data_IF_716161395552
#
_entry.id   IF_716161395552
#
_cell.length_a   1.000
_cell.length_b   1.000
_cell.length_c   1.000
_cell.angle_alpha   90.00
_cell.angle_beta   90.00
_cell.angle_gamma   90.00
#
_symmetry.space_group_name_H-M   'P 1'
#
loop_
_entity.id
_entity.type
_entity.pdbx_description
1 polymer ?
#
# COMPACT_ATOMS: atom_id res chain seq x y z
N UNK A 1 -20.66 -3.46 9.63
CA UNK A 1 -19.81 -3.62 8.50
C UNK A 1 -18.34 -2.94 9.26
N UNK A 2 -17.27 -3.70 8.68
CA UNK A 2 -16.45 -2.31 8.51
C UNK A 2 -15.89 -2.43 7.38
N UNK A 3 -15.12 -1.71 6.98
CA UNK A 3 -14.80 -0.56 5.92
C UNK A 3 -14.21 -1.51 4.99
N UNK A 4 -13.27 -2.46 5.35
CA UNK A 4 -12.80 -3.20 4.37
C UNK A 4 -13.83 -4.27 3.50
N UNK A 5 -15.02 -4.67 4.05
CA UNK A 5 -16.00 -4.78 3.25
C UNK A 5 -16.67 -4.13 1.78
N UNK A 6 -15.87 -2.90 2.13
CA UNK A 6 -16.39 -1.72 0.67
C UNK A 6 -15.19 -1.89 -0.36
N UNK A 7 -13.95 -2.08 0.17
CA UNK A 7 -12.67 -1.66 -0.38
C UNK A 7 -12.82 -1.95 -1.48
N UNK A 8 -12.65 -3.47 -2.03
CA UNK A 8 -12.77 -3.67 -3.45
C UNK A 8 -13.70 -3.44 -4.49
N UNK A 9 -15.14 -2.61 -3.81
CA UNK A 9 -15.83 -1.56 -4.89
C UNK A 9 -15.23 -0.83 -4.81
N UNK A 10 -15.05 0.36 -3.89
CA UNK A 10 -14.38 1.37 -4.15
C UNK A 10 -13.32 1.69 -5.02
N UNK A 11 -12.12 0.46 -5.02
CA UNK A 11 -11.11 0.07 -5.51
C UNK A 11 -11.38 -0.13 -7.32
N UNK A 12 -12.16 -0.73 -7.62
CA UNK A 12 -12.54 -0.93 -9.07
C UNK A 12 -12.11 -0.28 -10.09
N UNK A 13 -11.99 0.92 -9.94
CA UNK A 13 -11.69 1.98 -10.97
C UNK A 13 -10.14 2.42 -11.14
N UNK A 14 -9.11 1.67 -9.97
CA UNK A 14 -8.14 1.75 -9.75
C UNK A 14 -7.18 0.87 -11.22
N UNK A 15 -6.64 1.89 -11.91
CA UNK A 15 -5.76 1.46 -13.19
C UNK A 15 -4.44 0.62 -12.47
N UNK A 16 -4.55 -0.36 -12.15
CA UNK A 16 -3.38 -1.12 -10.97
C UNK A 16 -2.20 -1.22 -11.87
N UNK A 17 -2.17 -1.82 -13.36
CA UNK A 17 -1.17 -1.96 -13.97
C UNK A 17 -0.54 -0.82 -14.47
N UNK A 18 -1.32 0.28 -14.91
CA UNK A 18 -0.80 1.37 -14.94
C UNK A 18 -0.10 2.21 -14.19
N UNK A 19 -0.61 1.96 -12.74
CA UNK A 19 0.35 2.70 -11.78
C UNK A 19 1.54 1.31 -11.40
N UNK A 20 1.91 -0.08 -11.72
CA UNK A 20 2.72 -1.04 -11.82
C UNK A 20 3.77 -0.54 -12.62
N UNK A 21 3.34 0.13 -14.00
CA UNK A 21 4.00 -0.03 -15.00
C UNK A 21 5.60 0.61 -14.97
N UNK A 22 5.96 1.70 -14.24
CA UNK A 22 6.55 2.67 -14.11
C UNK A 22 7.38 1.80 -12.80
N UNK A 23 6.84 1.06 -11.57
CA UNK A 23 7.54 0.56 -10.80
C UNK A 23 8.16 -0.89 -11.49
N UNK A 24 7.63 -1.72 -12.21
CA UNK A 24 8.49 -2.68 -13.11
C UNK A 24 9.73 -2.15 -13.81
N UNK A 25 9.98 -1.28 -13.75
CA UNK A 25 11.33 -0.94 -14.26
C UNK A 25 12.21 -1.21 -13.41
N UNK A 26 12.15 -0.78 -11.76
CA UNK A 26 13.15 -1.49 -10.81
C UNK A 26 12.76 -2.76 -10.14
N UNK A 27 12.17 -3.54 -10.52
CA UNK A 27 11.87 -5.29 -10.20
C UNK A 27 12.68 -5.75 -11.10
N UNK A 28 13.08 -7.30 -10.52
CA UNK A 28 13.33 -8.10 -11.33
C UNK A 28 12.45 -9.71 -10.96
N UNK A 29 11.98 -10.19 -11.57
CA UNK A 29 11.27 -11.58 -11.86
C UNK A 29 11.73 -12.63 -10.80
N UNK A 30 12.81 -12.53 -11.31
CA UNK A 30 13.92 -13.98 -10.79
C UNK A 30 14.38 -13.23 -9.03
N UNK A 31 14.05 -12.31 -8.54
CA UNK A 31 14.91 -11.68 -7.32
C UNK A 31 13.36 -11.79 -6.49
N UNK A 32 13.64 -12.27 -5.37
CA UNK A 32 12.51 -12.54 -4.24
C UNK A 32 11.99 -11.10 -4.19
N UNK A 33 10.70 -10.71 -3.73
CA UNK A 33 9.98 -10.00 -3.85
C UNK A 33 8.78 -10.04 -2.97
N UNK A 34 8.89 -8.72 -1.61
CA UNK A 34 7.50 -8.52 -0.70
C UNK A 34 6.87 -7.66 -1.21
N UNK A 35 5.62 -7.50 -1.63
CA UNK A 35 4.29 -6.74 -0.88
C UNK A 35 4.01 -6.56 0.29
N UNK A 36 4.53 -5.28 0.91
CA UNK A 36 4.12 -5.26 2.41
C UNK A 36 2.98 -4.48 2.38
N UNK A 37 2.24 -4.34 3.10
CA UNK A 37 0.87 -4.05 3.13
C UNK A 37 -0.10 -4.70 1.82
N UNK A 38 -0.17 -5.73 1.33
CA UNK A 38 -0.64 -6.01 0.28
C UNK A 38 -2.52 -5.44 0.27
N UNK A 39 -3.03 -5.62 1.49
CA UNK A 39 -4.32 -5.33 0.98
C UNK A 39 -4.90 -6.63 0.84
N UNK A 40 -6.04 -6.25 -0.35
CA UNK A 40 -6.86 -7.18 -1.45
C UNK A 40 -5.82 -8.13 -2.32
N UNK A 41 -4.90 -7.73 -2.41
CA UNK A 41 -4.01 -8.24 -3.60
C UNK A 41 -3.41 -8.30 -4.85
N UNK A 42 -4.66 -6.87 -5.37
CA UNK A 42 -4.22 -6.58 -6.20
C UNK A 42 -2.84 -6.10 -7.35
N UNK A 43 -2.11 -5.95 -6.42
CA UNK A 43 -0.88 -5.61 -6.80
C UNK A 43 -0.24 -6.68 -6.87
N UNK A 44 -0.12 -7.81 -5.67
CA UNK A 44 0.18 -9.50 -5.69
C UNK A 44 -0.11 -10.28 -6.63
N UNK A 45 -1.41 -10.14 -7.05
CA UNK A 45 -1.88 -10.68 -8.31
C UNK A 45 -1.01 -10.34 -9.63
N UNK A 46 -1.14 -9.06 -9.53
CA UNK A 46 -0.25 -8.88 -11.21
C UNK A 46 0.96 -9.28 -11.11
N UNK A 47 1.67 -9.39 -10.14
CA UNK A 47 3.03 -9.49 -9.89
C UNK A 47 3.44 -11.13 -10.14
N UNK A 48 2.78 -12.30 -9.34
CA UNK A 48 2.20 -13.34 -9.35
C UNK A 48 1.99 -13.76 -10.66
N UNK A 49 1.16 -13.12 -11.74
CA UNK A 49 0.51 -13.32 -13.12
C UNK A 49 2.16 -12.82 -14.01
N UNK A 50 2.69 -11.94 -13.55
CA UNK A 50 4.04 -11.98 -14.49
C UNK A 50 4.95 -12.71 -13.85
N UNK A 51 4.92 -13.33 -13.28
CA UNK A 51 6.26 -14.50 -12.67
C UNK A 51 7.30 -14.23 -12.02
N UNK A 52 6.89 -13.32 -10.56
CA UNK A 52 7.42 -12.48 -9.84
C UNK A 52 7.29 -13.58 -8.69
N UNK A 53 9.21 -13.90 -8.29
CA UNK A 53 8.85 -14.61 -6.98
C UNK A 53 8.14 -13.83 -5.32
N UNK A 54 6.68 -13.55 -5.73
CA UNK A 54 6.43 -12.23 -4.97
C UNK A 54 5.48 -13.25 -3.78
N UNK A 55 6.08 -12.68 -2.15
CA UNK A 55 4.81 -12.31 -1.19
C UNK A 55 3.74 -11.28 -0.87
N UNK A 56 3.28 -11.87 -0.55
CA UNK A 56 2.32 -10.35 0.31
C UNK A 56 2.42 -10.87 1.96
N UNK A 57 2.45 -9.44 2.10
CA UNK A 57 1.78 -9.36 4.01
C UNK A 57 0.87 -7.94 4.34
N UNK A 58 0.18 -8.87 5.30
CA UNK A 58 -0.97 -7.43 5.82
C UNK A 58 -1.40 -7.48 7.32
N UNK A 59 -1.40 -6.98 7.53
CA UNK A 59 -2.36 -7.05 9.38
C UNK A 59 -3.40 -7.70 9.46
N UNK A 60 -4.49 -7.06 7.97
CA UNK A 60 -5.83 -8.00 8.13
C UNK A 60 -6.02 -8.85 7.81
N UNK A 61 -6.17 -9.81 8.81
CA UNK A 61 -6.97 -11.33 8.18
C UNK A 61 -7.85 -11.36 7.40
N UNK A 62 -8.68 -10.00 7.45
CA UNK A 62 -9.99 -9.71 6.32
C UNK A 62 -9.62 -9.50 4.90
N UNK A 63 -8.93 -8.56 4.89
CA UNK A 63 -7.75 -8.58 3.99
C UNK A 63 -7.33 -9.59 3.25
N UNK A 64 -6.32 -10.22 3.64
CA UNK A 64 -5.87 -11.57 3.48
C UNK A 64 -6.95 -12.37 3.09
N UNK A 65 -8.24 -12.47 3.37
CA UNK A 65 -9.36 -13.28 3.28
C UNK A 65 -9.67 -12.62 1.55
N UNK A 66 -9.88 -11.49 1.55
CA UNK A 66 -10.37 -11.26 0.14
C UNK A 66 -9.09 -11.44 -0.78
N UNK A 67 -7.98 -11.08 -0.72
CA UNK A 67 -6.70 -11.71 -1.28
C UNK A 67 -6.95 -13.26 -1.81
N UNK A 68 -7.00 -13.64 -0.08
CA UNK A 68 -6.98 -15.49 -0.94
C UNK A 68 -7.96 -15.95 -1.98
N UNK A 69 -9.27 -15.70 -1.77
CA UNK A 69 -10.52 -15.48 -3.04
C UNK A 69 -10.11 -15.12 -4.32
N UNK A 70 -9.21 -13.91 -4.55
CA UNK A 70 -9.05 -13.90 -5.85
C UNK A 70 -7.62 -14.45 -6.22
N UNK A 71 -6.61 -15.27 -5.52
CA UNK A 71 -4.98 -15.66 -5.89
C UNK A 71 -5.76 -17.41 -5.96
N UNK A 72 -6.64 -17.67 -5.17
CA UNK A 72 -6.82 -19.30 -5.24
C UNK A 72 -7.53 -20.14 -6.88
N UNK A 73 -8.03 -19.31 -7.64
CA UNK A 73 -8.10 -19.68 -8.74
C UNK A 73 -7.41 -19.81 -9.53
N UNK A 74 -6.43 -19.08 -9.28
CA UNK A 74 -4.84 -18.84 -9.85
C UNK A 74 -4.14 -19.83 -9.24
N UNK A 75 -3.78 -20.32 -8.38
CA UNK A 75 -3.15 -21.26 -7.42
C UNK A 75 -1.68 -20.52 -6.74
N UNK A 76 -2.02 -19.30 -6.12
CA UNK A 76 -0.95 -18.58 -5.68
C UNK A 76 -1.64 -18.52 -4.13
N UNK A 77 -1.82 -19.46 -3.89
CA UNK A 77 -2.60 -19.17 -2.02
C UNK A 77 -1.45 -19.14 -1.11
N UNK A 78 -0.58 -19.92 -1.34
CA UNK A 78 0.73 -20.17 -0.90
C UNK A 78 1.86 -18.43 -0.44
N UNK A 79 1.09 -17.62 -0.83
CA UNK A 79 1.52 -16.29 -0.82
C UNK A 79 1.11 -14.95 -0.39
N UNK A 80 0.38 -15.45 0.82
CA UNK A 80 -0.37 -14.27 1.72
C UNK A 80 0.35 -14.94 3.27
N UNK A 81 1.05 -13.91 3.64
CA UNK A 81 0.90 -14.09 5.71
C UNK A 81 0.32 -12.98 5.83
N UNK A 82 -0.44 -13.11 7.12
CA UNK A 82 -0.08 -12.38 7.94
C UNK A 82 0.41 -11.83 8.98
N UNK A 83 0.99 -10.62 9.07
CA UNK A 83 2.12 -10.41 9.44
C UNK A 83 1.84 -8.08 9.99
N UNK A 84 2.43 -7.43 11.21
CA UNK A 84 2.54 -6.48 11.74
C UNK A 84 3.80 -5.87 11.00
N UNK A 85 3.99 -4.76 10.08
CA UNK A 85 5.23 -4.34 9.69
C UNK A 85 5.56 -3.64 10.98
N UNK A 86 4.96 -2.58 12.10
CA UNK A 86 5.58 -2.56 13.35
C UNK A 86 6.28 -3.95 13.99
N UNK A 87 6.18 -5.13 13.96
CA UNK A 87 7.46 -5.83 14.27
C UNK A 87 8.31 -6.27 13.03
N UNK A 88 9.22 -7.05 13.40
CA UNK A 88 10.71 -6.97 12.71
C UNK A 88 10.07 -8.78 11.74
N UNK A 89 10.21 -8.59 10.03
CA UNK A 89 10.01 -9.10 9.09
C UNK A 89 11.03 -10.52 9.37
N UNK A 90 10.88 -11.77 9.56
CA UNK A 90 11.71 -12.87 9.88
C UNK A 90 12.36 -13.31 8.40
N UNK A 91 11.90 -12.67 7.44
CA UNK A 91 12.62 -12.81 6.05
C UNK A 91 13.40 -11.62 5.49
N UNK A 92 14.44 -12.30 4.69
CA UNK A 92 15.21 -11.32 3.56
C UNK A 92 14.80 -11.49 2.10
N UNK A 93 14.62 -10.43 1.57
CA UNK A 93 13.64 -10.06 0.15
C UNK A 93 15.46 -9.20 -0.86
N UNK A 94 15.07 -9.50 -1.92
CA UNK A 94 15.87 -8.48 -3.09
C UNK A 94 14.82 -7.71 -2.99
N UNK A 95 14.04 -7.23 -3.02
CA UNK A 95 13.09 -6.36 -3.32
C UNK A 95 12.02 -6.40 -2.68
N UNK A 96 11.12 -5.29 -1.93
CA UNK A 96 10.35 -4.85 -0.98
C UNK A 96 9.68 -3.86 -2.02
N UNK A 97 7.95 -3.79 -2.49
CA UNK A 97 7.44 -2.36 -2.23
C UNK A 97 6.42 -2.29 -0.99
N UNK A 98 6.04 -1.16 -1.37
CA UNK A 98 5.21 -1.04 0.02
C UNK A 98 4.39 0.45 -0.21
N UNK A 99 2.88 0.03 -0.83
CA UNK A 99 2.62 1.59 -1.84
C UNK A 99 1.46 1.38 -1.79
N UNK A 100 0.63 1.97 -2.19
CA UNK A 100 -1.02 2.59 -2.13
C UNK A 100 -1.73 2.79 -0.35
N UNK A 101 -0.51 4.03 -0.50
CA UNK A 101 -0.99 4.38 1.24
C UNK A 101 -0.64 3.72 2.11
N UNK A 102 0.29 2.42 2.45
CA UNK A 102 0.41 1.82 3.63
C UNK A 102 1.33 2.62 4.32
N UNK A 103 2.40 3.38 4.09
CA UNK A 103 2.95 3.96 4.99
C UNK A 103 2.44 5.08 5.48
N UNK A 104 1.39 5.69 5.06
CA UNK A 104 0.74 6.74 5.41
C UNK A 104 -0.31 5.97 6.88
N UNK A 105 -0.83 4.58 7.00
CA UNK A 105 -1.28 4.83 8.42
C UNK A 105 -0.05 4.55 9.87
N UNK A 106 1.00 4.66 9.31
CA UNK A 106 1.95 4.89 10.69
C UNK A 106 2.21 5.98 11.20
N UNK A 107 1.80 6.46 12.37
CA UNK A 107 2.16 7.62 13.21
C UNK A 107 3.72 7.23 13.39
N UNK A 108 4.21 8.20 12.92
CA UNK A 108 5.86 7.66 12.99
C UNK A 108 6.45 6.48 12.38
N UNK A 109 7.42 7.05 11.17
CA UNK A 109 8.04 5.68 10.10
C UNK A 109 9.06 4.86 10.76
N UNK A 110 9.48 5.90 11.58
CA UNK A 110 11.04 5.42 11.70
C UNK A 110 11.25 3.30 12.10
N UNK A 111 10.43 3.26 12.73
CA UNK A 111 10.42 1.56 13.06
C UNK A 111 10.07 0.83 11.76
N UNK A 112 9.07 1.46 11.15
CA UNK A 112 8.47 0.64 9.54
C UNK A 112 9.72 0.30 8.55
N UNK A 113 10.63 1.55 8.20
CA UNK A 113 11.50 1.85 7.70
C UNK A 113 12.57 0.60 8.23
N UNK A 114 12.90 1.45 9.59
CA UNK A 114 14.14 0.02 9.90
C UNK A 114 13.57 -1.34 10.10
N UNK A 115 12.24 -1.80 10.04
CA UNK A 115 12.04 -3.28 10.06
C UNK A 115 11.85 -3.57 8.45
N UNK A 116 11.58 -2.61 7.31
CA UNK A 116 11.83 -2.65 5.73
C UNK A 116 13.32 -3.13 5.62
N UNK A 117 14.08 -2.01 6.17
CA UNK A 117 15.51 -2.36 5.79
C UNK A 117 16.53 -3.66 5.94
N UNK A 118 15.81 -4.43 7.35
CA UNK A 118 16.48 -5.36 8.10
C UNK A 118 15.84 -6.55 7.11
N UNK A 119 14.57 -6.32 6.52
CA UNK A 119 14.09 -7.27 5.83
C UNK A 119 14.82 -7.16 4.49
N UNK A 120 15.82 -6.45 4.01
CA UNK A 120 16.45 -6.49 2.65
C UNK A 120 17.52 -7.11 3.03
N UNK A 121 17.97 -8.14 1.71
CA UNK A 121 18.94 -8.36 1.80
C UNK A 121 20.22 -7.00 0.84
N UNK A 122 21.45 -7.34 1.10
CA UNK A 122 22.80 -6.53 0.75
C UNK A 122 22.02 -6.12 -0.53
N UNK A 123 22.65 -4.80 -1.30
CA UNK A 123 22.09 -4.19 -2.41
C UNK A 123 20.54 -4.33 -2.93
N UNK A 124 19.47 -4.52 -2.02
CA UNK A 124 18.06 -4.75 -1.97
C UNK A 124 17.92 -3.39 -1.94
N UNK A 125 16.27 -3.41 -2.58
CA UNK A 125 15.64 -2.27 -3.39
C UNK A 125 14.39 -2.30 -2.43
N UNK A 126 14.17 -0.91 -1.78
CA UNK A 126 12.72 -0.60 -1.43
C UNK A 126 12.07 0.10 -2.37
N UNK A 127 11.11 -0.24 -2.97
CA UNK A 127 9.88 0.69 -3.25
C UNK A 127 8.85 1.46 -2.89
N UNK A 128 8.83 2.76 -2.58
CA UNK A 128 7.55 3.48 -1.81
C UNK A 128 6.79 4.49 -2.94
N UNK A 129 5.59 4.84 -2.19
CA UNK A 129 4.82 5.88 -2.74
C UNK A 129 4.43 6.75 -1.37
N UNK A 130 4.77 7.77 -1.44
CA UNK A 130 4.30 9.19 -0.48
C UNK A 130 3.53 10.52 -0.96
N UNK A 131 2.58 10.28 -0.22
CA UNK A 131 1.83 11.92 -0.63
C UNK A 131 2.85 13.39 -0.59
N UNK A 132 2.94 14.08 -1.73
CA UNK A 132 3.45 15.34 -1.30
C UNK A 132 3.20 15.62 -0.51
N UNK A 133 2.12 16.36 -0.34
CA UNK A 133 1.56 17.18 1.12
C UNK A 133 -0.06 16.63 1.36
N UNK A 134 -0.80 16.68 2.93
CA UNK A 134 -2.13 16.97 3.24
C UNK A 134 -2.92 17.75 2.07
N UNK A 135 -4.02 16.79 1.51
CA UNK A 135 -4.70 17.48 0.64
C UNK A 135 -6.10 17.11 0.71
N UNK A 136 -7.39 17.85 0.73
CA UNK A 136 -8.64 18.00 0.56
C UNK A 136 -9.36 17.28 -1.10
N UNK A 137 -10.15 16.61 -1.04
CA UNK A 137 -11.78 15.71 -1.57
C UNK A 137 -12.80 15.65 -1.04
N UNK A 138 -13.43 15.44 -2.46
CA UNK A 138 -15.01 15.28 -2.64
C UNK A 138 -14.95 14.53 -3.38
N UNK A 139 -15.60 13.19 -3.04
CA UNK A 139 -16.25 12.26 -4.14
C UNK A 139 -17.49 11.61 -3.94
N UNK A 140 -18.42 11.46 -4.88
CA UNK A 140 -19.94 11.01 -4.21
C UNK A 140 -20.20 10.31 -5.64
N UNK A 141 -21.22 9.11 -5.10
CA UNK A 141 -21.84 8.15 -6.33
C UNK A 141 -22.07 6.79 -5.96
N UNK A 142 -22.65 5.74 -6.76
CA UNK A 142 -23.38 4.84 -6.44
C UNK A 142 -22.17 4.24 -7.02
N UNK A 143 -22.10 2.73 -6.44
CA UNK A 143 -21.39 1.70 -7.28
C UNK A 143 -22.48 0.60 -7.21
N UNK A 144 -23.13 -0.21 -7.55
CA UNK A 144 -24.12 -1.34 -7.93
C UNK A 144 -25.02 -1.08 -7.03
N UNK A 145 -25.63 -0.85 -5.83
CA UNK A 145 -26.39 -0.83 -4.81
C UNK A 145 -26.29 0.37 -3.81
N UNK A 146 -24.45 -0.04 -3.58
CA UNK A 146 -24.90 1.38 -2.43
C UNK A 146 -24.21 2.66 -3.30
N UNK A 147 -24.88 3.76 -2.61
CA UNK A 147 -24.60 5.36 -2.68
C UNK A 147 -23.33 5.40 -1.40
N UNK A 148 -22.83 6.07 -1.96
CA UNK A 148 -21.59 6.56 -1.15
C UNK A 148 -20.99 7.95 -1.29
N UNK A 149 -20.49 8.87 -0.05
CA UNK A 149 -19.88 9.68 0.00
C UNK A 149 -18.47 10.09 0.36
N UNK A 150 -17.27 10.25 -0.16
CA UNK A 150 -15.82 10.27 0.27
C UNK A 150 -15.66 11.32 0.29
N UNK A 151 -15.50 11.81 1.80
CA UNK A 151 -14.70 13.41 2.23
C UNK A 151 -13.02 13.02 2.83
N UNK A 152 -12.21 13.77 1.94
CA UNK A 152 -11.02 13.72 2.63
C UNK A 152 -10.55 14.98 2.47
N UNK A 153 -10.47 15.19 4.01
CA UNK A 153 -9.94 16.39 4.85
C UNK A 153 -8.50 16.71 5.44
N UNK A 154 -8.15 17.75 4.86
CA UNK A 154 -6.46 17.93 5.66
C UNK A 154 -6.22 18.06 7.13
N UNK A 155 -5.14 17.93 7.66
CA UNK A 155 -4.93 18.20 8.91
C UNK A 155 -3.37 18.97 8.90
N UNK A 156 -3.53 18.84 10.37
CA UNK A 156 -1.51 19.72 10.42
C UNK A 156 -0.78 18.25 10.04
N UNK A 157 -0.95 17.31 10.04
CA UNK A 157 0.11 15.87 10.17
C UNK A 157 -0.87 14.95 9.42
N UNK A 158 -1.48 15.19 7.85
CA UNK A 158 -2.04 14.28 7.69
C UNK A 158 -3.21 14.29 6.84
N UNK A 159 -4.09 13.25 6.63
CA UNK A 159 -5.51 13.39 6.10
C UNK A 159 -6.91 12.65 7.51
N UNK A 160 -8.19 13.33 6.98
CA UNK A 160 -9.40 12.33 7.98
C UNK A 160 -9.74 11.79 6.27
N UNK A 161 -10.27 10.81 6.56
CA UNK A 161 -11.46 10.02 5.35
C UNK A 161 -12.53 9.95 5.85
N UNK A 162 -13.41 10.50 5.74
CA UNK A 162 -15.02 10.49 6.18
C UNK A 162 -15.41 9.57 5.02
N UNK A 163 -16.32 8.57 5.48
CA UNK A 163 -16.38 7.53 4.31
C UNK A 163 -18.37 7.41 4.45
N UNK A 164 -18.98 7.34 3.67
CA UNK A 164 -20.55 7.08 4.38
C UNK A 164 -21.04 6.64 3.26
N UNK A 165 -21.37 5.07 3.61
CA UNK A 165 -21.59 4.08 2.28
C UNK A 165 -23.36 4.18 2.91
N UNK A 166 -24.53 3.95 1.83
CA UNK A 166 -25.36 4.02 2.51
C UNK A 166 -26.60 2.60 1.30
N UNK A 167 -26.68 1.70 1.60
CA UNK A 167 -28.11 0.71 0.81
C UNK A 167 -28.96 0.95 1.28
N UNK A 168 -30.30 0.15 0.57
CA UNK A 168 -31.80 0.39 0.87
C UNK A 168 -31.79 0.25 2.52
N UNK A 169 -31.49 -0.55 3.13
CA UNK A 169 -31.50 -1.24 4.34
C UNK A 169 -30.69 -0.48 5.18
N UNK A 170 -29.14 0.27 5.07
CA UNK A 170 -28.43 0.16 5.96
C UNK A 170 -27.57 1.68 5.70
N UNK A 171 -27.42 2.36 6.39
CA UNK A 171 -26.10 3.43 6.89
C UNK A 171 -24.78 3.20 7.11
N UNK A 172 -23.53 3.63 7.01
CA UNK A 172 -21.97 3.02 7.57
C UNK A 172 -21.73 4.39 7.69
N UNK A 173 -20.59 4.50 8.76
CA UNK A 173 -19.65 5.94 8.55
C UNK A 173 -18.57 5.22 8.71
N UNK A 174 -17.23 5.60 8.49
CA UNK A 174 -16.23 5.02 8.61
C UNK A 174 -15.33 6.56 8.20
N UNK A 175 -14.20 6.32 9.93
CA UNK A 175 -13.66 7.65 9.97
C UNK A 175 -11.78 6.63 9.28
N UNK A 176 -11.21 7.26 8.65
CA UNK A 176 -9.90 6.75 8.44
C UNK A 176 -8.77 7.77 8.92
N UNK A 177 -7.98 7.56 9.20
CA UNK A 177 -6.77 8.58 9.78
C UNK A 177 -5.33 8.32 9.00
N UNK A 178 -4.43 9.30 8.23
CA UNK A 178 -3.49 8.78 7.37
C UNK A 178 -2.39 9.96 7.93
N UNK A 179 -1.19 9.59 8.25
CA UNK A 179 -0.06 10.58 8.54
C UNK A 179 0.55 11.02 7.36
N UNK A 180 0.56 12.20 7.01
CA UNK A 180 1.29 12.42 6.11
C UNK A 180 2.27 13.82 6.64
N UNK A 181 3.69 13.35 6.31
CA UNK A 181 4.49 14.65 7.01
C UNK A 181 5.31 15.24 6.18
N UNK A 182 5.99 16.28 6.20
CA UNK A 182 7.11 16.88 5.02
C UNK A 182 7.73 15.77 4.32
N UNK A 183 8.06 16.00 2.75
CA UNK A 183 8.63 15.54 2.72
C UNK A 183 10.39 14.82 3.21
N UNK A 184 11.25 15.97 3.87
CA UNK A 184 12.05 16.09 4.16
C UNK A 184 12.18 15.09 5.36
N UNK A 185 10.94 14.68 6.02
CA UNK A 185 10.91 14.27 7.06
C UNK A 185 11.09 12.54 6.91
N UNK A 186 10.59 11.97 5.84
CA UNK A 186 10.65 10.59 5.19
C UNK A 186 12.08 10.36 4.51
N UNK A 187 12.77 11.28 3.68
CA UNK A 187 14.17 11.57 3.17
C UNK A 187 14.86 11.45 4.15
N UNK A 188 14.83 12.02 5.61
CA UNK A 188 16.10 11.99 6.13
C UNK A 188 16.11 11.09 7.16
N UNK A 189 14.72 10.47 7.45
CA UNK A 189 14.44 9.24 8.51
C UNK A 189 15.19 7.80 7.15
N UNK A 190 14.81 7.92 6.03
CA UNK A 190 15.77 6.81 5.43
C UNK A 190 16.89 6.82 4.99
N UNK A 191 17.40 8.11 4.92
CA UNK A 191 19.21 8.68 5.09
C UNK A 191 19.77 8.04 6.39
N UNK A 192 19.09 8.14 7.17
CA UNK A 192 19.63 8.26 8.86
C UNK A 192 19.69 6.44 9.32
N UNK A 193 18.68 5.87 8.38
CA UNK A 193 18.77 4.12 8.38
C UNK A 193 19.55 3.66 7.08
N UNK A 194 20.33 4.10 6.66
CA UNK A 194 21.28 3.75 5.71
C UNK A 194 20.76 3.92 4.32
N UNK A 195 19.59 3.88 3.65
CA UNK A 195 19.32 3.92 2.25
C UNK A 195 20.40 5.09 1.54
N UNK A 196 20.28 4.60 0.23
CA UNK A 196 20.76 5.54 -0.52
C UNK A 196 18.98 5.36 -1.49
N UNK A 197 18.78 6.39 -1.98
CA UNK A 197 17.47 7.54 -2.60
C UNK A 197 17.67 7.83 -3.66
N UNK A 198 16.69 7.40 -4.93
CA UNK A 198 16.18 8.05 -6.02
C UNK A 198 14.63 8.00 -6.17
N UNK A 199 14.48 9.34 -6.49
CA UNK A 199 13.26 9.69 -7.02
C UNK A 199 12.42 9.10 -8.43
N UNK A 200 11.70 8.68 -8.49
CA UNK A 200 11.09 8.72 -10.07
C UNK A 200 9.68 9.07 -10.42
N UNK A 201 9.15 9.50 -11.50
CA UNK A 201 8.01 9.93 -11.51
C UNK A 201 6.74 8.26 -11.64
N UNK A 202 5.77 8.11 -11.00
CA UNK A 202 5.04 7.25 -10.94
C UNK A 202 3.53 7.93 -11.64
N UNK A 203 2.54 7.02 -10.93
CA UNK A 203 1.08 6.92 -11.86
C UNK A 203 0.32 8.25 -11.25
N UNK A 204 0.42 8.48 -10.06
CA UNK A 204 -0.42 9.41 -9.37
C UNK A 204 0.46 10.40 -9.13
N UNK A 205 0.05 11.64 -9.50
CA UNK A 205 1.08 13.07 -9.44
C UNK A 205 0.48 13.84 -7.95
N UNK A 206 -0.36 13.52 -7.04
CA UNK A 206 0.15 13.81 -6.11
C UNK A 206 1.34 13.27 -5.11
N UNK A 207 1.24 12.07 -5.99
CA UNK A 207 3.13 11.55 -5.07
C UNK A 207 4.01 11.37 -5.38
N UNK A 208 4.84 11.30 -4.70
CA UNK A 208 6.48 11.07 -5.27
C UNK A 208 6.53 9.14 -4.99
N UNK A 209 7.35 9.01 -5.89
CA UNK A 209 7.94 7.77 -5.50
C UNK A 209 9.67 7.50 -5.64
N UNK A 210 9.93 6.72 -5.07
CA UNK A 210 11.29 6.57 -4.40
C UNK A 210 11.78 5.27 -4.66
N UNK A 211 13.11 4.56 -5.28
CA UNK A 211 13.32 3.76 -4.43
C UNK A 211 14.55 3.98 -3.82
N UNK A 212 14.74 3.11 -2.86
CA UNK A 212 15.59 3.00 -1.77
C UNK A 212 16.44 2.01 -1.60
N UNK A 213 17.91 2.20 -1.68
CA UNK A 213 18.75 1.20 -2.17
C UNK A 213 19.36 0.65 -0.62
N UNK A 214 19.25 -0.31 -0.31
CA UNK A 214 20.58 -0.96 0.92
C UNK A 214 22.09 -1.09 0.92
#
# INVERSE_FOLDING_TARGET
MRFEHFYDVFQKDIQYEALLKPILKYLHPNETLLDAGCGTGYILELLLKKNYQAIGLDVSPFMLSLAYDKLQPLGFTHHLFEHDLKKPIGMQFNQIICLLDVIHYFKGCKKLFLNLYRALKPNGRLIIDLYKEPFDSFESGKVSSLAYTWKVSKQPNGIIHQIDVQNDLDKYHYHLKQYVYPMDYYVGLLQEIGFSIQEFKGFDDRKKYFVCTK
#
